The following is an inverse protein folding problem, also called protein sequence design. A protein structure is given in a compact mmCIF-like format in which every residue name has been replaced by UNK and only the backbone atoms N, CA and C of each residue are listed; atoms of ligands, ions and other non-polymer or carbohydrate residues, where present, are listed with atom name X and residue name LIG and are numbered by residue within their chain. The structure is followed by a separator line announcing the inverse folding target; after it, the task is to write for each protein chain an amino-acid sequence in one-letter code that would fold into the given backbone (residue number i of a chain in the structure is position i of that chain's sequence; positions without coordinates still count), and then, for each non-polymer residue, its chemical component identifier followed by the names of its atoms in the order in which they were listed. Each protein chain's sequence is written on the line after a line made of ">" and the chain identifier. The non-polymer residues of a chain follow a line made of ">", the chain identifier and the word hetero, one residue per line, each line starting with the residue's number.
data_IF_754936791691
#
_entry.id   IF_754936791691
#
_cell.length_a   1.000
_cell.length_b   1.000
_cell.length_c   1.000
_cell.angle_alpha   90.00
_cell.angle_beta   90.00
_cell.angle_gamma   90.00
#
_symmetry.space_group_name_H-M   'P 1'
#
loop_
_entity.id
_entity.type
_entity.pdbx_description
1 polymer ?
#
# COMPACT_ATOMS: atom_id res chain seq x y z
N UNK A 1 -7.68 16.26 -27.07
CA UNK A 1 -6.48 15.28 -26.87
C UNK A 1 -6.88 13.87 -28.13
N UNK A 2 -5.33 13.75 -28.41
CA UNK A 2 -5.66 12.41 -29.43
C UNK A 2 -5.94 10.94 -28.38
N UNK A 3 -6.48 10.12 -29.49
CA UNK A 3 -6.95 9.11 -28.68
C UNK A 3 -6.41 7.82 -29.36
N UNK A 4 -6.04 7.06 -29.05
CA UNK A 4 -5.62 5.81 -29.75
C UNK A 4 -6.16 4.81 -29.60
N UNK A 5 -6.82 3.69 -31.06
CA UNK A 5 -7.48 2.40 -30.49
C UNK A 5 -6.83 1.42 -30.07
N UNK A 6 -7.71 0.68 -29.04
CA UNK A 6 -6.63 -0.06 -28.44
C UNK A 6 -6.36 -1.32 -29.40
N UNK A 7 -6.76 -1.93 -30.23
CA UNK A 7 -5.88 -2.61 -31.33
C UNK A 7 -4.75 -2.28 -32.15
N UNK A 8 -4.33 -0.88 -31.73
CA UNK A 8 -3.18 -0.47 -32.11
C UNK A 8 -1.88 -0.47 -31.09
N UNK A 9 -2.58 -1.05 -29.58
CA UNK A 9 -1.38 -1.53 -29.13
C UNK A 9 -1.31 -2.75 -28.59
N UNK A 10 0.12 -3.08 -28.44
CA UNK A 10 -0.12 -4.59 -27.96
C UNK A 10 0.24 -4.51 -26.44
N UNK A 11 -0.91 -4.45 -25.91
CA UNK A 11 -0.65 -4.77 -24.23
C UNK A 11 -0.43 -6.48 -23.67
N UNK A 12 0.62 -6.79 -23.40
CA UNK A 12 0.60 -7.74 -22.69
C UNK A 12 -0.10 -8.31 -21.96
N UNK A 13 -1.48 -8.92 -22.11
CA UNK A 13 -1.87 -9.63 -21.42
C UNK A 13 -1.47 -10.65 -20.87
N UNK A 14 -1.07 -10.28 -19.39
CA UNK A 14 -0.44 -11.37 -18.39
C UNK A 14 -2.03 -12.45 -18.32
N UNK A 15 -2.20 -13.55 -19.04
CA UNK A 15 -3.12 -14.37 -18.68
C UNK A 15 -2.60 -14.40 -17.02
N UNK A 16 -3.11 -14.89 -16.03
CA UNK A 16 -2.79 -15.01 -14.74
C UNK A 16 -4.17 -15.96 -14.68
N UNK A 17 -4.02 -17.10 -14.64
CA UNK A 17 -5.30 -18.07 -14.04
C UNK A 17 -4.98 -17.67 -12.44
N UNK A 18 -4.64 -17.39 -11.53
CA UNK A 18 -4.79 -17.88 -10.34
C UNK A 18 -5.98 -16.49 -9.62
N UNK A 19 -5.36 -15.00 -10.51
CA UNK A 19 -5.85 -13.90 -10.24
C UNK A 19 -7.45 -13.75 -11.15
N UNK A 20 -7.94 -14.29 -12.33
CA UNK A 20 -8.75 -14.65 -12.54
C UNK A 20 -9.80 -15.34 -11.90
N UNK A 21 -9.25 -16.71 -11.39
CA UNK A 21 -9.88 -17.54 -10.39
C UNK A 21 -10.58 -16.62 -8.87
N UNK A 22 -9.53 -16.32 -8.29
CA UNK A 22 -10.12 -15.88 -7.08
C UNK A 22 -11.30 -14.36 -7.09
N UNK A 23 -11.21 -13.73 -8.50
CA UNK A 23 -11.59 -12.93 -8.87
C UNK A 23 -12.78 -12.96 -9.72
N UNK A 24 -12.88 -14.11 -10.38
CA UNK A 24 -14.41 -15.12 -10.26
C UNK A 24 -15.31 -15.49 -9.54
N UNK A 25 -14.47 -15.72 -8.29
CA UNK A 25 -15.16 -16.32 -6.91
C UNK A 25 -15.64 -15.24 -6.15
N UNK A 26 -15.31 -14.53 -6.12
CA UNK A 26 -15.78 -13.09 -5.49
C UNK A 26 -16.54 -12.04 -6.43
N UNK A 27 -16.06 -12.16 -7.41
CA UNK A 27 -18.07 -11.58 -8.74
C UNK A 27 -18.99 -12.58 -8.62
N UNK A 28 -19.22 -13.67 -8.16
CA UNK A 28 -19.90 -14.75 -8.13
C UNK A 28 -21.45 -14.31 -6.86
N UNK A 29 -20.57 -13.42 -5.73
CA UNK A 29 -21.71 -13.01 -4.74
C UNK A 29 -21.99 -11.72 -5.08
N UNK A 30 -21.73 -10.95 -5.97
CA UNK A 30 -22.25 -9.55 -6.95
C UNK A 30 -22.93 -10.16 -8.29
N UNK A 31 -24.19 -9.67 -8.59
CA UNK A 31 -25.27 -9.35 -9.82
C UNK A 31 -24.78 -8.60 -10.77
N UNK A 32 -24.68 -9.30 -11.90
CA UNK A 32 -23.81 -8.62 -12.99
C UNK A 32 -24.56 -6.68 -13.09
N UNK A 33 -25.72 -6.61 -12.93
CA UNK A 33 -26.65 -5.30 -12.82
C UNK A 33 -25.43 -4.44 -11.53
N UNK A 34 -25.57 -4.95 -10.51
CA UNK A 34 -25.06 -4.24 -9.48
C UNK A 34 -23.47 -3.84 -9.54
N UNK A 35 -23.00 -4.64 -10.18
CA UNK A 35 -21.62 -4.46 -10.65
C UNK A 35 -21.33 -3.31 -11.21
N UNK A 36 -21.63 -3.40 -12.86
CA UNK A 36 -22.30 -2.64 -13.88
C UNK A 36 -22.19 -1.04 -13.47
N UNK A 37 -23.02 -1.22 -11.96
CA UNK A 37 -23.40 0.13 -11.65
C UNK A 37 -22.12 0.67 -10.80
N UNK A 38 -21.89 -0.37 -9.78
CA UNK A 38 -20.62 -0.51 -9.06
C UNK A 38 -19.07 0.74 -9.68
N UNK A 39 -19.25 -0.30 -10.53
CA UNK A 39 -17.95 0.12 -11.90
C UNK A 39 -18.49 1.13 -12.32
N UNK A 40 -19.40 1.43 -12.90
CA UNK A 40 -19.50 3.27 -13.11
C UNK A 40 -19.79 4.23 -11.97
N UNK A 41 -20.01 4.11 -10.97
CA UNK A 41 -19.69 4.94 -9.57
C UNK A 41 -18.51 4.88 -9.45
N UNK A 42 -17.47 4.32 -9.50
CA UNK A 42 -15.93 4.39 -9.23
C UNK A 42 -15.36 5.10 -10.02
N UNK A 43 -15.39 4.58 -11.61
CA UNK A 43 -15.17 5.45 -13.17
C UNK A 43 -15.81 6.83 -13.07
N UNK A 44 -16.67 7.12 -12.34
CA UNK A 44 -17.29 8.46 -12.08
C UNK A 44 -16.13 9.33 -11.13
N UNK A 45 -15.85 8.86 -10.40
CA UNK A 45 -14.95 8.98 -8.70
C UNK A 45 -13.57 9.27 -9.42
N UNK A 46 -13.40 8.78 -10.31
CA UNK A 46 -11.65 9.03 -10.64
C UNK A 46 -11.19 9.31 -11.95
N UNK A 47 -12.47 9.46 -12.71
CA UNK A 47 -12.00 10.07 -14.23
C UNK A 47 -11.98 12.07 -13.55
N UNK A 48 -10.57 11.57 -14.63
CA UNK A 48 -10.04 13.25 -14.57
C UNK A 48 -10.21 13.69 -15.49
N UNK A 49 -10.66 15.17 -15.57
CA UNK A 49 -10.96 16.20 -16.58
C UNK A 49 -9.28 17.12 -16.57
N UNK A 50 -8.97 17.10 -17.90
CA UNK A 50 -7.89 18.58 -17.82
C UNK A 50 -8.35 19.70 -17.79
N UNK A 51 -7.90 20.45 -17.22
CA UNK A 51 -8.38 21.98 -16.82
C UNK A 51 -6.97 23.02 -17.85
N UNK A 52 -7.56 23.47 -18.64
CA UNK A 52 -6.98 24.62 -19.09
C UNK A 52 -6.27 25.18 -18.35
N UNK A 53 -6.39 24.80 -17.23
CA UNK A 53 -6.24 26.28 -15.85
C UNK A 53 -4.41 26.61 -16.16
N UNK A 54 -3.87 27.48 -15.54
CA UNK A 54 -2.75 27.50 -15.15
C UNK A 54 -1.96 26.12 -14.24
N UNK A 55 -0.73 25.65 -14.52
CA UNK A 55 -0.63 24.97 -13.34
C UNK A 55 -0.08 25.82 -12.04
N UNK A 56 -0.76 24.83 -10.84
CA UNK A 56 -0.68 25.31 -9.75
C UNK A 56 -1.47 26.27 -9.44
N UNK A 57 -2.88 26.72 -9.98
CA UNK A 57 -3.75 27.50 -9.74
C UNK A 57 -4.71 27.27 -8.66
N UNK A 58 -4.43 26.02 -8.61
CA UNK A 58 -5.36 24.88 -7.67
C UNK A 58 -4.34 24.70 -6.30
N UNK A 59 -4.52 24.65 -4.82
CA UNK A 59 -3.90 23.69 -3.63
C UNK A 59 -3.69 22.93 -4.42
N UNK A 60 -2.76 22.22 -4.11
CA UNK A 60 -2.07 20.89 -4.12
C UNK A 60 -2.43 19.61 -2.83
N UNK A 61 -2.96 20.55 -1.79
CA UNK A 61 -3.99 19.48 -1.15
C UNK A 61 -5.01 19.20 -1.55
N UNK A 62 -5.76 19.75 -2.60
CA UNK A 62 -6.97 19.39 -3.09
C UNK A 62 -6.73 18.41 -3.99
N UNK A 63 -5.98 18.04 -4.27
CA UNK A 63 -5.50 16.84 -5.34
C UNK A 63 -6.08 15.55 -5.17
N UNK A 64 -6.92 14.90 -6.54
CA UNK A 64 -7.71 13.90 -5.95
C UNK A 64 -6.74 12.83 -5.86
N UNK A 65 -7.20 12.31 -4.32
CA UNK A 65 -6.64 11.33 -3.55
C UNK A 65 -7.43 10.02 -4.47
N UNK A 66 -6.71 9.31 -5.24
CA UNK A 66 -7.87 8.18 -5.95
C UNK A 66 -8.22 6.89 -4.49
N UNK A 67 -8.40 7.00 -3.93
CA UNK A 67 -9.18 6.13 -2.64
C UNK A 67 -10.36 6.66 -2.54
N UNK A 68 -11.17 5.34 -2.97
CA UNK A 68 -12.54 4.96 -2.61
C UNK A 68 -12.70 4.79 -1.33
N UNK A 69 -13.10 5.32 -0.33
CA UNK A 69 -12.90 5.07 1.34
C UNK A 69 -14.80 4.49 1.37
N UNK A 70 -15.66 4.86 0.57
CA UNK A 70 -17.29 4.04 1.13
C UNK A 70 -17.24 2.44 0.54
N UNK A 71 -16.35 2.43 -0.49
CA UNK A 71 -16.67 1.20 -0.88
C UNK A 71 -15.23 0.68 -1.29
N UNK A 72 -14.32 0.01 -0.49
CA UNK A 72 -12.67 -0.10 -0.49
C UNK A 72 -13.09 -1.67 -1.41
N UNK A 73 -14.09 -2.00 -0.88
CA UNK A 73 -13.58 -3.70 -2.06
C UNK A 73 -14.14 -3.62 -2.91
N UNK A 74 -14.71 -2.79 -3.51
CA UNK A 74 -15.57 -2.43 -4.88
C UNK A 74 -13.91 -1.87 -5.94
N UNK A 75 -13.29 -1.15 -5.41
CA UNK A 75 -12.44 -0.29 -5.57
C UNK A 75 -11.40 -1.71 -5.53
N UNK A 76 -11.23 -1.98 -4.55
CA UNK A 76 -10.00 -3.43 -5.31
C UNK A 76 -10.41 -4.49 -5.99
N UNK A 77 -11.49 -4.61 -6.10
CA UNK A 77 -12.40 -5.55 -7.21
C UNK A 77 -12.18 -5.21 -8.66
N UNK A 78 -12.48 -3.80 -8.92
CA UNK A 78 -12.06 -2.99 -9.80
C UNK A 78 -10.56 -3.34 -10.29
N UNK A 79 -9.91 -2.82 -9.54
CA UNK A 79 -8.28 -2.65 -10.26
C UNK A 79 -7.97 -4.34 -10.03
N UNK A 80 -8.48 -5.46 -9.94
CA UNK A 80 -8.05 -6.89 -10.51
C UNK A 80 -8.55 -7.28 -11.68
N UNK A 81 -10.23 -6.36 -11.93
CA UNK A 81 -11.12 -6.45 -12.91
C UNK A 81 -10.11 -5.96 -14.17
N UNK A 82 -9.44 -4.96 -14.52
CA UNK A 82 -8.87 -3.79 -14.99
C UNK A 82 -7.57 -4.69 -15.03
N UNK A 83 -6.97 -4.73 -14.68
CA UNK A 83 -5.76 -5.21 -14.55
C UNK A 83 -5.41 -6.88 -15.17
N UNK A 84 -6.82 -7.95 -15.47
CA UNK A 84 -6.82 -8.49 -16.16
C UNK A 84 -7.29 -7.99 -17.25
N UNK A 85 -8.57 -7.69 -17.88
CA UNK A 85 -9.20 -7.30 -19.08
C UNK A 85 -9.30 -6.28 -19.74
N UNK A 86 -8.31 -4.82 -19.09
CA UNK A 86 -8.03 -3.64 -19.34
C UNK A 86 -6.81 -3.30 -19.22
N UNK A 87 -5.50 -3.31 -19.11
CA UNK A 87 -4.06 -3.64 -18.67
C UNK A 87 -4.37 -1.56 -19.13
N UNK A 88 -4.78 -1.30 -20.11
CA UNK A 88 -4.55 0.24 -20.60
C UNK A 88 -5.06 1.01 -19.39
N UNK A 89 -5.86 0.42 -18.69
CA UNK A 89 -6.44 1.34 -17.32
C UNK A 89 -5.76 0.71 -15.76
N UNK A 90 -4.71 0.10 -15.65
CA UNK A 90 -4.27 -0.66 -14.59
C UNK A 90 -3.70 0.44 -13.81
N UNK A 91 -4.20 0.56 -12.41
CA UNK A 91 -3.41 1.55 -11.48
C UNK A 91 -2.15 1.09 -10.51
N UNK A 92 -0.88 1.33 -10.91
CA UNK A 92 0.04 0.73 -10.21
C UNK A 92 0.27 0.84 -9.38
N UNK A 93 -0.19 2.11 -8.21
CA UNK A 93 0.35 2.23 -6.86
C UNK A 93 -0.70 1.43 -5.82
N UNK A 94 -2.09 1.37 -6.57
CA UNK A 94 -3.62 0.92 -5.56
C UNK A 94 -2.54 -1.23 -5.65
N UNK A 95 -2.72 -0.94 -7.59
CA UNK A 95 -2.50 -2.17 -7.79
C UNK A 95 -1.23 -3.40 -6.87
N UNK A 96 -0.17 -2.35 -6.92
CA UNK A 96 0.77 -3.43 -6.35
C UNK A 96 0.83 -3.66 -5.06
N UNK A 97 -0.38 -3.42 -4.32
CA UNK A 97 -0.76 -4.14 -3.27
C UNK A 97 -1.86 -5.12 -3.05
N UNK A 98 -2.48 -4.61 -3.83
CA UNK A 98 -3.96 -5.37 -3.87
C UNK A 98 -4.08 -7.24 -4.91
N UNK A 99 -3.20 -6.56 -6.31
CA UNK A 99 -3.03 -8.23 -6.72
C UNK A 99 -2.27 -9.11 -6.50
N UNK A 100 -1.40 -8.73 -5.31
CA UNK A 100 -0.98 -9.72 -4.91
C UNK A 100 -1.76 -10.61 -3.73
N UNK A 101 -2.45 -10.18 -3.09
CA UNK A 101 -3.29 -10.77 -2.20
C UNK A 101 -4.42 -11.55 -3.06
N UNK A 102 -5.13 -11.23 -4.20
CA UNK A 102 -6.29 -12.12 -4.66
C UNK A 102 -5.60 -12.69 -5.94
N UNK A 103 -4.05 -13.03 -5.66
CA UNK A 103 -2.92 -14.05 -6.39
C UNK A 103 -2.94 -15.04 -5.41
N UNK A 104 -2.68 -14.87 -4.22
CA UNK A 104 -2.57 -15.87 -3.42
C UNK A 104 -3.63 -16.54 -3.29
N UNK A 105 -4.99 -16.00 -3.25
CA UNK A 105 -5.90 -16.73 -2.83
C UNK A 105 -6.53 -17.66 -3.77
N UNK A 106 -5.81 -16.95 -5.25
CA UNK A 106 -6.22 -17.93 -6.41
C UNK A 106 -5.46 -19.09 -6.31
N UNK A 107 -4.52 -19.09 -5.80
CA UNK A 107 -3.41 -20.03 -6.26
C UNK A 107 -3.78 -21.51 -5.20
N UNK A 108 -4.27 -20.78 -4.34
CA UNK A 108 -5.15 -22.07 -3.32
C UNK A 108 -6.22 -22.10 -2.58
N UNK A 109 -7.30 -21.87 -4.50
CA UNK A 109 -9.06 -21.73 -4.54
C UNK A 109 -9.44 -22.41 -4.05
N UNK A 110 -8.99 -23.69 -3.90
CA UNK A 110 -9.93 -24.95 -3.49
C UNK A 110 -9.98 -24.99 -1.95
N UNK A 111 -8.85 -24.95 -1.68
CA UNK A 111 -8.61 -24.85 0.09
C UNK A 111 -9.36 -23.43 0.30
N UNK A 112 -9.68 -22.79 -0.02
CA UNK A 112 -10.26 -21.23 0.60
C UNK A 112 -11.47 -21.42 0.29
N UNK A 113 -11.96 -21.70 -0.68
CA UNK A 113 -13.63 -22.49 -0.71
C UNK A 113 -14.54 -23.39 -0.10
N UNK A 114 -13.34 -24.19 0.55
CA UNK A 114 -13.44 -25.34 1.91
C UNK A 114 -13.50 -24.87 3.48
N UNK A 115 -13.15 -23.49 3.28
CA UNK A 115 -13.29 -23.24 4.82
C UNK A 115 -14.37 -22.54 5.14
N UNK A 116 -15.17 -22.79 6.15
CA UNK A 116 -16.43 -23.11 6.75
C UNK A 116 -16.84 -21.93 7.22
N UNK A 117 -17.61 -21.05 6.47
CA UNK A 117 -18.55 -19.69 6.37
C UNK A 117 -17.60 -18.55 5.81
N UNK A 118 -17.20 -19.37 4.98
CA UNK A 118 -16.07 -18.61 3.96
C UNK A 118 -17.29 -17.60 2.70
N UNK A 119 -18.14 -17.66 2.48
CA UNK A 119 -18.91 -17.53 1.93
C UNK A 119 -19.54 -16.56 2.37
N UNK A 120 -19.99 -16.49 3.81
CA UNK A 120 -20.51 -15.82 4.66
C UNK A 120 -19.70 -14.30 4.46
N UNK A 121 -18.90 -14.49 5.05
CA UNK A 121 -17.53 -13.88 5.50
C UNK A 121 -17.57 -12.76 3.78
N UNK A 122 -17.25 -13.96 2.55
CA UNK A 122 -17.45 -12.85 1.86
C UNK A 122 -18.68 -12.01 0.97
N UNK A 123 -19.87 -12.16 1.30
CA UNK A 123 -21.21 -12.02 1.05
C UNK A 123 -21.36 -10.50 2.34
N UNK A 124 -20.51 -10.70 3.50
CA UNK A 124 -20.65 -9.70 4.27
C UNK A 124 -19.83 -8.83 3.75
N UNK A 125 -18.38 -8.64 3.52
CA UNK A 125 -17.12 -7.68 2.70
C UNK A 125 -17.88 -6.86 1.97
N UNK A 126 -18.62 -7.77 0.65
CA UNK A 126 -19.53 -7.45 -0.31
C UNK A 126 -20.11 -6.36 0.17
N UNK A 127 -21.06 -6.60 0.54
CA UNK A 127 -22.75 -5.98 0.61
C UNK A 127 -22.79 -5.31 2.05
N UNK A 128 -22.08 -5.59 3.07
CA UNK A 128 -22.17 -4.61 4.42
C UNK A 128 -21.11 -4.13 4.77
N UNK A 129 -19.83 -4.64 4.68
CA UNK A 129 -18.87 -4.23 5.11
C UNK A 129 -17.80 -3.20 4.21
N UNK A 130 -18.31 -2.86 3.28
CA UNK A 130 -17.51 -2.65 2.12
C UNK A 130 -16.37 -2.03 2.34
N UNK A 131 -16.12 -0.74 3.51
CA UNK A 131 -14.73 0.12 3.94
C UNK A 131 -14.01 -0.75 4.89
N UNK A 132 -14.34 -1.80 5.35
CA UNK A 132 -13.64 -2.62 5.81
C UNK A 132 -12.55 -4.06 5.45
N UNK A 133 -12.47 -3.83 3.94
CA UNK A 133 -11.93 -4.43 3.26
C UNK A 133 -10.34 -5.29 3.61
N UNK A 134 -9.83 -3.67 4.03
CA UNK A 134 -8.31 -4.20 4.38
C UNK A 134 -8.21 -5.17 5.96
N UNK A 135 -9.56 -5.32 6.70
CA UNK A 135 -9.17 -5.81 7.84
C UNK A 135 -9.85 -7.66 7.36
N UNK A 136 -11.12 -7.25 6.91
CA UNK A 136 -11.55 -8.70 6.50
C UNK A 136 -10.78 -9.29 5.11
N UNK A 137 -10.38 -8.85 4.41
CA UNK A 137 -9.18 -9.72 3.81
C UNK A 137 -8.37 -10.48 4.39
N UNK A 138 -7.28 -9.87 5.26
CA UNK A 138 -6.74 -10.08 6.29
C UNK A 138 -7.06 -11.44 7.03
N UNK A 139 -8.16 -11.28 7.56
CA UNK A 139 -9.01 -12.32 8.88
C UNK A 139 -9.05 -13.70 7.11
N UNK A 140 -9.44 -13.37 5.85
CA UNK A 140 -9.46 -14.27 5.01
C UNK A 140 -7.93 -15.19 4.44
N UNK A 141 -7.34 -14.21 4.66
CA UNK A 141 -5.60 -15.35 4.23
C UNK A 141 -5.00 -15.34 5.27
N UNK A 142 -5.48 -15.51 6.46
CA UNK A 142 -5.27 -15.75 8.02
C UNK A 142 -6.00 -17.10 8.07
N UNK A 143 -7.06 -17.25 7.57
CA UNK A 143 -7.96 -18.56 7.64
C UNK A 143 -7.60 -19.52 6.49
N UNK A 144 -7.06 -19.19 5.54
CA UNK A 144 -6.49 -19.69 4.18
C UNK A 144 -4.62 -20.28 5.19
N UNK A 145 -4.14 -18.80 5.55
CA UNK A 145 -2.65 -19.61 6.47
C UNK A 145 -2.96 -21.10 7.36
N UNK A 146 -3.72 -21.08 8.03
CA UNK A 146 -3.93 -22.26 9.19
C UNK A 146 -4.58 -22.95 8.40
N UNK A 147 -5.48 -23.07 7.49
CA UNK A 147 -6.01 -24.28 6.58
C UNK A 147 -4.52 -24.85 5.89
N UNK A 148 -3.53 -24.03 5.10
CA UNK A 148 -2.32 -24.65 4.52
C UNK A 148 -1.46 -25.45 5.08
N UNK A 149 -1.87 -25.09 7.17
CA UNK A 149 -1.01 -25.76 7.88
C UNK A 149 -1.58 -26.93 7.83
N UNK A 150 -2.42 -27.49 7.47
CA UNK A 150 -3.47 -28.65 7.65
C UNK A 150 -4.44 -28.30 8.69
N UNK A 151 -5.04 -27.60 9.25
CA UNK A 151 -5.97 -27.14 10.09
C UNK A 151 -7.54 -27.09 9.50
N UNK A 152 -8.32 -27.77 10.30
CA UNK A 152 -9.89 -27.76 9.72
C UNK A 152 -10.29 -26.04 10.71
N UNK A 153 -10.43 -25.03 9.03
CA UNK A 153 -10.49 -24.07 10.13
C UNK A 153 -12.40 -23.00 9.76
N UNK A 154 -13.00 -22.61 10.78
CA UNK A 154 -14.06 -21.92 10.61
C UNK A 154 -14.28 -20.42 11.14
N UNK A 155 -14.85 -19.49 10.20
CA UNK A 155 -15.57 -18.50 10.72
C UNK A 155 -16.00 -18.31 11.91
N UNK A 156 -16.01 -17.69 13.36
CA UNK A 156 -16.98 -17.43 14.26
C UNK A 156 -18.50 -16.82 13.96
N UNK A 157 -19.51 -16.58 14.74
CA UNK A 157 -20.37 -15.95 14.79
C UNK A 157 -20.54 -15.04 15.65
N UNK A 158 -20.44 -13.85 15.19
CA UNK A 158 -20.59 -12.75 16.35
C UNK A 158 -21.32 -12.80 17.23
N UNK A 159 -21.41 -13.25 18.39
CA UNK A 159 -22.68 -13.48 19.58
C UNK A 159 -22.92 -11.72 20.20
N UNK A 160 -24.20 -11.60 20.26
CA UNK A 160 -24.45 -10.51 20.86
C UNK A 160 -24.33 -9.85 21.82
N UNK A 161 -24.15 -11.16 23.00
CA UNK A 161 -23.42 -10.70 24.29
C UNK A 161 -22.33 -10.97 25.00
N UNK A 162 -21.69 -11.50 23.35
CA UNK A 162 -19.62 -11.87 24.08
C UNK A 162 -19.07 -11.70 22.77
N UNK A 163 -17.95 -10.99 23.08
CA UNK A 163 -16.65 -10.72 22.59
C UNK A 163 -16.42 -12.34 22.12
N UNK A 164 -15.96 -12.27 20.79
CA UNK A 164 -15.76 -13.98 19.99
C UNK A 164 -14.36 -13.23 19.62
N UNK A 165 -13.94 -14.86 19.14
CA UNK A 165 -12.56 -14.28 18.46
C UNK A 165 -12.96 -14.49 16.97
N UNK A 166 -12.05 -14.34 16.05
CA UNK A 166 -12.68 -14.14 14.49
C UNK A 166 -12.88 -15.68 14.01
N UNK A 167 -11.80 -16.45 14.49
CA UNK A 167 -11.78 -18.16 13.74
C UNK A 167 -11.43 -19.15 14.92
N UNK A 168 -11.80 -20.11 14.55
CA UNK A 168 -11.27 -21.36 15.17
C UNK A 168 -10.62 -22.59 14.57
N UNK A 169 -9.50 -22.99 14.56
CA UNK A 169 -9.02 -23.93 14.04
C UNK A 169 -8.68 -25.13 14.54
N UNK A 170 -9.04 -26.58 14.07
CA UNK A 170 -8.81 -27.53 14.71
C UNK A 170 -7.96 -28.84 13.93
N UNK A 171 -7.39 -29.60 14.53
CA UNK A 171 -6.11 -30.58 14.31
C UNK A 171 -6.05 -32.23 15.56
N UNK A 172 -6.84 -32.80 15.32
CA UNK A 172 -7.10 -33.67 15.82
C UNK A 172 -7.90 -33.36 17.42
N UNK A 173 -7.22 -33.86 18.07
CA UNK A 173 -7.60 -32.81 19.64
C UNK A 173 -7.29 -31.44 20.35
N UNK A 174 -6.60 -30.75 18.91
CA UNK A 174 -6.11 -29.86 19.29
C UNK A 174 -7.34 -28.85 18.75
N UNK A 175 -7.41 -27.06 19.29
CA UNK A 175 -8.78 -26.43 19.10
C UNK A 175 -7.87 -25.15 19.21
N UNK A 176 -7.91 -23.93 18.41
CA UNK A 176 -7.00 -22.92 18.61
C UNK A 176 -8.10 -21.82 18.19
N UNK A 177 -8.19 -20.72 18.94
CA UNK A 177 -9.07 -19.25 18.81
C UNK A 177 -8.02 -18.19 18.35
N UNK A 178 -8.30 -17.67 17.16
CA UNK A 178 -8.01 -16.93 16.42
C UNK A 178 -8.38 -15.50 16.24
N UNK A 179 -7.99 -14.59 16.78
CA UNK A 179 -8.06 -12.94 16.70
C UNK A 179 -7.07 -12.18 15.57
N UNK A 180 -7.31 -11.64 14.86
CA UNK A 180 -6.77 -10.83 13.49
C UNK A 180 -7.25 -9.45 14.27
N UNK A 181 -6.13 -8.89 13.80
CA UNK A 181 -6.05 -7.55 13.74
C UNK A 181 -5.25 -6.88 12.91
N UNK A 182 -5.91 -5.71 11.87
CA UNK A 182 -5.34 -5.06 10.84
C UNK A 182 -4.82 -3.72 11.58
N UNK A 183 -3.88 -3.33 11.72
CA UNK A 183 -3.39 -2.13 11.60
C UNK A 183 -4.25 -0.65 10.38
N UNK A 184 -4.14 0.42 11.07
CA UNK A 184 -5.05 1.11 9.29
C UNK A 184 -3.58 1.59 8.63
N UNK A 185 -3.54 1.83 7.50
CA UNK A 185 -2.37 1.92 6.64
C UNK A 185 -1.57 2.98 6.88
N UNK A 186 -1.68 3.96 7.12
CA UNK A 186 -0.71 5.32 7.30
C UNK A 186 -1.15 5.84 8.65
N UNK A 187 -0.24 6.51 9.64
CA UNK A 187 -0.21 7.18 10.73
C UNK A 187 -0.76 8.22 10.35
N UNK A 188 -1.71 9.12 11.17
CA UNK A 188 -1.89 10.32 11.43
C UNK A 188 -0.88 11.26 10.82
N UNK A 189 0.19 11.27 11.62
CA UNK A 189 1.73 11.89 11.25
C UNK A 189 1.98 12.08 10.28
N UNK A 190 1.96 10.89 9.14
CA UNK A 190 2.32 10.34 7.91
C UNK A 190 1.40 11.67 7.32
N UNK A 191 0.16 11.47 7.09
CA UNK A 191 -0.81 12.36 6.47
C UNK A 191 -0.26 13.75 7.26
N UNK A 192 -0.40 14.40 7.91
CA UNK A 192 -0.09 15.82 8.29
C UNK A 192 1.44 16.28 7.82
N UNK A 193 1.93 15.14 7.64
CA UNK A 193 3.16 15.73 7.11
C UNK A 193 3.65 15.98 5.95
N UNK A 194 2.55 14.98 5.13
CA UNK A 194 2.51 14.62 3.52
C UNK A 194 1.81 15.77 3.00
N UNK A 195 0.61 16.47 3.60
CA UNK A 195 -0.05 17.72 3.55
C UNK A 195 0.81 18.96 3.64
N UNK A 196 1.65 18.63 4.51
CA UNK A 196 2.73 19.82 5.00
C UNK A 196 3.85 19.89 3.49
N UNK A 197 3.89 19.19 3.14
CA UNK A 197 4.99 18.67 2.09
C UNK A 197 4.27 19.20 1.02
N UNK A 198 3.18 19.08 -0.08
CA UNK A 198 2.13 19.56 -0.86
C UNK A 198 2.24 21.09 -0.72
N UNK A 199 1.70 21.82 0.61
CA UNK A 199 1.71 23.29 0.81
C UNK A 199 3.11 23.86 0.55
N UNK A 200 3.93 22.93 1.26
CA UNK A 200 5.62 23.57 0.38
C UNK A 200 5.79 23.47 -0.68
N UNK A 201 5.44 22.84 -1.42
CA UNK A 201 5.56 22.43 -2.65
C UNK A 201 4.73 23.42 -3.76
N UNK A 202 3.65 23.72 -3.16
CA UNK A 202 2.83 24.66 -3.89
C UNK A 202 3.75 26.26 -4.20
N UNK A 203 4.23 26.20 -2.97
CA UNK A 203 5.37 27.51 -3.33
C UNK A 203 6.40 27.53 -4.15
N UNK A 204 6.42 26.66 -4.57
CA UNK A 204 8.16 26.24 -5.41
C UNK A 204 7.81 26.10 -6.44
N UNK A 205 6.33 25.11 -6.51
CA UNK A 205 6.64 24.11 -8.04
C UNK A 205 6.38 24.45 -9.23
N UNK A 206 6.09 25.74 -9.24
CA UNK A 206 6.14 26.51 -10.75
C UNK A 206 7.21 26.74 -11.24
N UNK A 207 8.10 27.52 -9.97
CA UNK A 207 9.53 27.74 -10.31
C UNK A 207 10.13 26.76 -10.86
N UNK A 208 10.26 25.40 -9.65
CA UNK A 208 10.63 24.12 -10.41
C UNK A 208 10.27 23.71 -11.70
N UNK A 209 9.09 23.51 -11.78
CA UNK A 209 8.52 23.32 -13.38
C UNK A 209 9.59 24.01 -14.52
N UNK A 210 9.35 25.52 -14.58
CA UNK A 210 10.27 26.32 -15.19
C UNK A 210 11.91 26.05 -15.55
N UNK A 211 12.34 25.88 -14.77
CA UNK A 211 13.74 25.36 -14.68
C UNK A 211 14.21 23.88 -14.46
N UNK A 212 13.11 22.92 -14.94
CA UNK A 212 13.51 21.75 -15.08
C UNK A 212 14.09 21.17 -13.70
N UNK A 213 13.97 21.35 -12.92
CA UNK A 213 14.70 20.90 -11.18
C UNK A 213 14.11 19.79 -10.74
N UNK A 214 15.01 18.77 -10.40
CA UNK A 214 15.38 17.84 -9.07
C UNK A 214 15.75 17.96 -8.01
N UNK A 215 14.85 17.84 -7.05
CA UNK A 215 15.51 17.97 -5.49
C UNK A 215 15.60 16.60 -4.77
N UNK A 216 16.30 16.56 -4.42
CA UNK A 216 16.24 15.69 -2.95
C UNK A 216 16.57 16.56 -1.48
N UNK A 217 15.29 16.41 -0.88
CA UNK A 217 14.77 17.17 0.19
C UNK A 217 14.93 16.37 1.25
N UNK A 218 15.95 16.23 2.45
CA UNK A 218 15.78 16.14 3.92
C UNK A 218 15.81 16.77 5.08
N UNK A 219 14.55 16.94 5.35
CA UNK A 219 14.18 17.63 6.42
C UNK A 219 14.88 16.82 7.88
N UNK A 220 15.70 17.93 8.79
CA UNK A 220 16.92 17.22 9.99
C UNK A 220 15.68 17.60 11.18
N UNK A 221 14.40 18.58 10.65
CA UNK A 221 13.19 18.73 11.65
C UNK A 221 11.63 18.71 11.57
N UNK A 222 11.02 18.47 12.01
CA UNK A 222 10.02 17.85 12.11
C UNK A 222 9.21 18.85 11.14
N UNK A 223 8.89 18.86 9.94
CA UNK A 223 8.00 19.54 8.68
C UNK A 223 7.08 20.93 9.05
N UNK A 224 6.14 19.87 10.58
CA UNK A 224 5.20 20.72 11.04
C UNK A 224 5.92 22.59 11.54
N UNK A 225 6.70 22.16 11.85
CA UNK A 225 7.74 23.24 13.01
C UNK A 225 8.01 24.32 12.01
N UNK A 226 8.27 24.16 10.55
CA UNK A 226 8.74 24.88 9.50
C UNK A 226 7.83 25.53 9.52
N UNK A 227 7.62 27.06 8.61
CA UNK A 227 6.68 27.75 7.94
C UNK A 227 6.49 26.93 6.50
N UNK A 228 5.04 27.24 6.10
CA UNK A 228 4.67 26.30 4.58
C UNK A 228 5.75 27.23 3.66
N UNK A 229 5.80 28.69 3.55
CA UNK A 229 7.22 29.20 2.95
C UNK A 229 8.10 28.70 2.74
N UNK A 230 9.06 28.06 4.05
CA UNK A 230 10.09 27.69 4.57
C UNK A 230 11.06 27.52 3.04
N UNK A 231 10.58 26.81 2.59
CA UNK A 231 11.52 25.73 0.86
C UNK A 231 11.42 27.38 -0.18
N UNK A 232 10.16 28.06 -0.15
CA UNK A 232 10.68 29.39 -1.09
C UNK A 232 11.48 29.94 -0.84
N UNK A 233 11.76 30.63 0.78
CA UNK A 233 12.81 31.22 1.22
C UNK A 233 13.90 31.37 0.92
N UNK A 234 14.62 29.72 1.70
CA UNK A 234 16.22 29.49 1.38
C UNK A 234 16.23 28.93 -0.05
N UNK A 235 15.36 28.55 -0.89
CA UNK A 235 15.63 28.54 -2.26
C UNK A 235 15.91 30.07 -3.58
N UNK A 236 15.06 30.33 -2.81
CA UNK A 236 15.10 32.01 -3.57
C UNK A 236 15.15 31.82 -5.21
N UNK A 237 14.42 30.86 -5.39
CA UNK A 237 14.80 30.27 -7.04
C UNK A 237 14.35 31.06 -7.96
N UNK A 238 13.11 32.70 -7.97
CA UNK A 238 13.34 33.90 -8.47
C UNK A 238 14.09 34.52 -8.86
N UNK A 239 15.05 34.78 -7.98
CA UNK A 239 16.09 35.56 -8.15
C UNK A 239 17.69 35.06 -8.72
N UNK A 240 18.00 34.10 -7.92
CA UNK A 240 19.32 32.91 -8.60
C UNK A 240 19.12 32.38 -9.39
N UNK A 241 20.60 32.22 -10.19
CA UNK A 241 20.79 31.14 -11.35
C UNK A 241 20.90 29.69 -9.85
N UNK A 242 20.53 28.62 -10.62
CA UNK A 242 20.47 27.34 -9.81
C UNK A 242 21.69 26.47 -10.77
N UNK A 243 22.24 25.60 -10.48
CA UNK A 243 23.23 25.24 -10.85
C UNK A 243 23.21 23.48 -10.23
N UNK A 244 23.10 22.42 -11.65
CA UNK A 244 23.38 21.09 -10.79
C UNK A 244 24.58 20.98 -10.17
N UNK A 245 23.95 20.09 -9.00
CA UNK A 245 25.33 20.44 -7.70
C UNK A 245 25.36 20.87 -6.99
N UNK A 246 24.70 21.98 -6.77
CA UNK A 246 24.41 22.69 -5.86
C UNK A 246 23.78 22.22 -4.50
N UNK A 247 24.23 22.76 -3.48
CA UNK A 247 24.03 21.77 -2.12
C UNK A 247 23.54 23.34 -1.09
N UNK A 248 22.31 23.21 -0.42
CA UNK A 248 22.32 23.89 0.37
C UNK A 248 21.90 22.70 1.87
N UNK A 249 23.02 23.14 2.99
CA UNK A 249 22.56 22.32 4.12
C UNK A 249 22.90 23.31 5.31
N UNK A 250 22.08 23.31 6.48
CA UNK A 250 22.06 23.64 8.05
C UNK A 250 21.45 22.47 8.57
N UNK A 251 21.24 23.03 9.79
CA UNK A 251 20.70 22.10 10.88
C UNK A 251 19.31 21.67 10.94
N UNK A 252 18.35 22.58 9.95
CA UNK A 252 17.05 22.03 9.62
C UNK A 252 16.61 21.27 8.15
N UNK A 253 17.70 21.48 7.28
CA UNK A 253 17.34 20.76 6.09
C UNK A 253 19.28 20.94 5.75
N UNK A 254 18.30 19.72 4.24
CA UNK A 254 19.82 19.34 3.10
C UNK A 254 18.92 19.15 1.77
N UNK A 255 19.38 19.79 0.88
CA UNK A 255 18.83 20.07 -0.30
C UNK A 255 20.06 20.14 -1.34
N UNK A 256 19.83 19.31 -2.37
CA UNK A 256 20.57 18.64 -3.55
C UNK A 256 19.77 19.03 -4.44
N UNK A 257 20.40 19.71 -5.10
CA UNK A 257 19.72 20.00 -6.85
C UNK A 257 20.36 19.53 -8.15
N UNK A 258 19.65 19.01 -8.80
CA UNK A 258 19.77 18.45 -10.11
C UNK A 258 18.94 18.76 -10.80
N UNK A 259 19.17 18.42 -12.45
CA UNK A 259 18.20 18.64 -13.50
C UNK A 259 17.07 17.62 -14.02
N UNK A 260 16.33 17.87 -14.43
CA UNK A 260 15.00 16.50 -14.70
C UNK A 260 15.63 16.28 -16.58
N UNK A 261 16.17 15.27 -17.15
CA UNK A 261 16.48 15.13 -18.60
C UNK A 261 16.00 14.83 -19.29
N UNK A 262 15.20 16.53 -19.96
CA UNK A 262 13.68 16.61 -20.61
C UNK A 262 14.47 15.79 -22.28
N UNK A 263 15.38 15.33 -22.51
CA UNK A 263 15.79 14.97 -23.46
C UNK A 263 15.60 13.55 -23.74
N UNK A 264 16.64 12.73 -22.84
CA UNK A 264 16.37 11.63 -22.95
C UNK A 264 15.11 10.74 -22.50
N UNK A 265 13.87 11.65 -21.66
CA UNK A 265 12.76 11.48 -20.93
C UNK A 265 12.03 11.30 -22.65
N UNK A 266 12.18 12.42 -23.49
CA UNK A 266 11.23 11.97 -24.79
C UNK A 266 12.28 10.86 -25.66
N UNK A 267 13.32 10.91 -25.49
CA UNK A 267 14.09 9.90 -26.41
C UNK A 267 13.10 8.46 -25.76
N UNK A 268 13.20 8.52 -24.95
CA UNK A 268 12.21 7.23 -24.36
C UNK A 268 11.22 7.03 -24.80
N UNK A 269 9.99 8.06 -24.58
CA UNK A 269 8.69 8.14 -25.10
C UNK A 269 8.67 8.05 -26.36
N UNK A 270 9.35 8.46 -27.43
CA UNK A 270 9.38 7.98 -29.00
C UNK A 270 9.49 6.40 -29.09
N UNK A 271 9.94 5.83 -27.97
CA UNK A 271 10.13 4.33 -28.17
C UNK A 271 9.28 3.57 -27.41
N UNK A 272 8.99 3.84 -26.28
CA UNK A 272 8.38 3.45 -25.48
C UNK A 272 6.54 4.13 -24.91
N UNK A 273 5.07 3.42 -24.43
CA UNK A 273 4.26 4.08 -23.68
C UNK A 273 4.28 4.43 -22.87
N UNK A 274 4.18 5.39 -21.90
CA UNK A 274 4.39 5.42 -20.94
C UNK A 274 3.16 5.86 -20.53
N UNK A 275 2.66 5.39 -19.15
CA UNK A 275 1.45 5.87 -18.41
C UNK A 275 1.48 7.27 -17.34
N UNK A 276 0.31 8.29 -17.57
CA UNK A 276 0.35 9.04 -16.39
C UNK A 276 -0.58 8.76 -15.49
N UNK A 277 -0.73 9.09 -14.44
CA UNK A 277 0.81 8.83 -13.40
C UNK A 277 1.14 6.95 -13.34
N UNK A 278 2.53 6.94 -13.40
CA UNK A 278 3.19 5.74 -13.43
C UNK A 278 4.60 5.50 -12.74
N UNK A 279 4.86 4.48 -11.86
CA UNK A 279 6.01 4.19 -12.19
C UNK A 279 7.55 4.83 -12.65
N UNK A 280 7.14 4.67 -14.10
CA UNK A 280 8.35 4.62 -15.36
C UNK A 280 8.24 6.05 -15.24
N UNK A 281 7.24 6.88 -15.19
CA UNK A 281 7.29 8.39 -15.51
C UNK A 281 7.79 9.01 -14.05
N UNK A 282 8.11 8.34 -12.93
CA UNK A 282 8.91 8.66 -12.02
C UNK A 282 9.94 8.53 -12.18
N UNK A 283 10.60 7.10 -12.71
CA UNK A 283 11.74 6.36 -12.85
C UNK A 283 12.80 7.73 -13.93
N UNK A 284 11.79 7.76 -14.79
CA UNK A 284 12.39 9.22 -15.66
C UNK A 284 12.53 10.67 -15.08
N UNK A 285 11.85 10.86 -14.87
CA UNK A 285 11.78 12.11 -13.82
C UNK A 285 12.98 12.39 -13.04
N UNK A 286 12.59 11.13 -11.98
CA UNK A 286 13.50 10.98 -10.92
C UNK A 286 15.14 10.64 -11.16
N UNK A 287 15.48 10.06 -12.74
CA UNK A 287 16.36 9.02 -12.62
C UNK A 287 16.96 7.87 -11.96
N UNK A 288 15.99 7.60 -11.38
CA UNK A 288 16.23 6.33 -10.14
C UNK A 288 14.33 6.22 -9.66
N UNK A 289 14.39 4.53 -9.63
CA UNK A 289 13.51 3.97 -9.05
C UNK A 289 12.97 4.79 -7.98
N UNK A 290 11.47 5.33 -6.97
CA UNK A 290 11.38 5.71 -6.15
C UNK A 290 11.29 4.77 -4.87
N UNK A 291 11.98 5.02 -3.91
CA UNK A 291 13.04 4.36 -3.11
C UNK A 291 11.55 4.47 -2.06
N UNK A 292 11.95 4.31 -0.62
CA UNK A 292 11.49 4.66 0.34
C UNK A 292 11.31 6.36 1.32
N UNK A 293 11.34 7.36 0.32
CA UNK A 293 11.06 8.39 -0.02
C UNK A 293 10.35 8.52 -0.56
N UNK A 294 9.34 9.73 -0.22
CA UNK A 294 8.09 10.06 -0.90
C UNK A 294 8.58 10.96 -2.40
N UNK A 295 7.97 10.72 -3.29
CA UNK A 295 8.61 11.82 -4.31
C UNK A 295 7.12 12.08 -4.87
N UNK A 296 7.77 13.75 -5.32
CA UNK A 296 6.63 14.51 -6.12
C UNK A 296 6.91 14.91 -7.06
N UNK A 297 5.89 15.41 -8.09
CA UNK A 297 6.44 15.34 -10.00
C UNK A 297 5.15 16.02 -10.18
N UNK A 298 5.56 17.13 -11.11
CA UNK A 298 4.59 17.12 -11.91
C UNK A 298 5.21 17.68 -13.60
N UNK A 299 4.40 17.32 -14.70
CA UNK A 299 5.04 17.79 -16.11
C UNK A 299 4.46 18.76 -16.82
N UNK A 300 4.50 19.44 -17.91
CA UNK A 300 3.83 19.88 -19.05
C UNK A 300 4.55 19.53 -20.30
N UNK A 301 3.46 19.07 -20.97
CA UNK A 301 3.56 17.79 -21.78
C UNK A 301 2.04 17.58 -22.74
N UNK A 302 2.08 16.68 -23.81
CA UNK A 302 1.42 16.29 -24.66
C UNK A 302 1.07 15.00 -24.84
N UNK A 303 -0.44 14.69 -24.18
CA UNK A 303 -0.96 13.39 -24.13
C UNK A 303 -1.74 13.14 -25.30
N UNK A 304 -1.64 11.83 -24.47
CA UNK A 304 -3.23 11.04 -25.47
C UNK A 304 -3.91 9.82 -24.36
N UNK A 305 -5.02 9.62 -25.05
CA UNK A 305 -5.84 8.54 -24.65
C UNK A 305 -5.42 7.06 -25.38
N UNK A 306 -5.80 6.01 -24.49
CA UNK A 306 -5.57 3.99 -25.35
C UNK A 306 -7.04 4.09 -25.03
N UNK A 307 -7.91 3.37 -26.36
CA UNK A 307 -9.07 3.02 -26.09
C UNK A 307 -10.31 3.52 -25.48
N UNK A 308 -11.14 3.03 -24.87
CA UNK A 308 -12.34 4.03 -24.98
C UNK A 308 -12.31 4.81 -22.87
N UNK A 309 -13.55 5.84 -23.38
CA UNK A 309 -13.54 6.23 -22.14
C UNK A 309 -12.62 7.19 -21.77
N UNK A 310 -12.35 7.61 -20.30
CA UNK A 310 -11.78 8.70 -19.73
C UNK A 310 -10.80 8.26 -18.12
N UNK A 311 -11.26 6.99 -17.75
CA UNK A 311 -10.48 7.01 -16.55
C UNK A 311 -9.15 6.30 -16.73
N UNK A 312 -8.20 6.53 -16.16
CA UNK A 312 -6.49 5.58 -15.92
C UNK A 312 -6.28 5.70 -17.42
N UNK A 313 -6.44 6.00 -18.74
CA UNK A 313 -6.07 5.75 -19.67
C UNK A 313 -4.79 6.46 -20.69
N UNK A 314 -4.45 7.17 -19.62
CA UNK A 314 -3.98 8.59 -20.13
C UNK A 314 -2.05 8.27 -20.35
N UNK A 315 -1.61 8.80 -21.36
CA UNK A 315 -0.26 8.01 -21.62
C UNK A 315 0.37 9.42 -22.23
N UNK A 316 1.77 9.65 -21.77
CA UNK A 316 2.94 11.03 -22.16
C UNK A 316 2.99 10.84 -23.98
N UNK A 317 2.77 11.47 -23.93
CA UNK A 317 3.22 12.14 -25.99
C UNK A 317 4.81 12.19 -25.62
N UNK A 318 4.79 13.54 -25.24
CA UNK A 318 5.92 14.73 -25.00
C UNK A 318 6.10 15.37 -24.09
N UNK A 319 6.89 15.71 -23.13
CA UNK A 319 7.18 16.52 -22.27
C UNK A 319 8.43 17.48 -22.61
N UNK A 320 7.53 18.88 -22.74
CA UNK A 320 8.84 20.19 -22.43
C UNK A 320 8.80 20.59 -21.10
N UNK A 321 8.45 20.18 -20.01
CA UNK A 321 9.12 21.00 -18.63
C UNK A 321 8.60 19.65 -17.87
N UNK A 322 9.32 19.42 -17.01
CA UNK A 322 9.48 18.46 -15.70
C UNK A 322 10.18 18.79 -14.43
N UNK A 323 9.36 18.72 -13.38
CA UNK A 323 10.50 18.50 -11.82
C UNK A 323 10.05 17.37 -11.13
N UNK A 324 11.09 17.20 -10.11
CA UNK A 324 10.83 16.13 -9.21
C UNK A 324 11.12 16.32 -8.40
N UNK A 325 10.74 15.91 -6.87
CA UNK A 325 11.45 16.66 -5.78
C UNK A 325 11.18 14.99 -4.75
N UNK A 326 12.45 14.46 -4.59
CA UNK A 326 12.39 13.74 -3.57
C UNK A 326 12.44 14.23 -1.48
N UNK A 327 11.21 13.34 -1.17
CA UNK A 327 11.32 14.21 0.42
C UNK A 327 11.77 13.06 1.36
N UNK A 328 12.20 13.39 2.60
CA UNK A 328 12.78 12.55 3.44
C UNK A 328 12.80 13.27 4.54
N UNK A 329 12.51 12.70 6.06
CA UNK A 329 12.46 13.37 6.94
C UNK A 329 12.90 12.68 8.10
N UNK A 330 14.78 12.66 8.19
CA UNK A 330 15.04 12.15 9.38
C UNK A 330 14.97 12.82 10.91
N UNK A 331 13.98 13.49 11.32
CA UNK A 331 13.89 13.99 12.68
C UNK A 331 13.68 12.98 12.98
N UNK A 332 14.08 13.03 14.24
CA UNK A 332 14.13 11.59 15.60
C UNK A 332 12.44 11.77 16.09
N UNK A 333 12.03 12.67 16.15
CA UNK A 333 10.64 12.54 16.73
C UNK A 333 9.60 12.24 15.72
N UNK A 334 9.82 13.06 14.60
CA UNK A 334 9.23 12.46 13.32
C UNK A 334 9.17 10.77 13.13
N UNK A 335 10.65 10.05 13.35
CA UNK A 335 11.02 8.60 13.04
C UNK A 335 9.75 8.13 14.37
N UNK A 336 9.98 8.63 15.69
CA UNK A 336 9.14 7.95 16.29
C UNK A 336 7.92 8.21 16.59
N UNK A 337 7.38 9.27 15.58
CA UNK A 337 5.91 9.40 15.85
C UNK A 337 5.36 8.83 14.64
N UNK A 338 5.54 8.16 13.57
CA UNK A 338 5.41 7.57 12.59
C UNK A 338 5.42 6.01 12.83
N UNK A 339 6.65 5.06 13.86
CA UNK A 339 6.86 3.97 14.08
C UNK A 339 5.34 3.82 15.31
N UNK A 340 4.38 3.06 14.59
CA UNK A 340 3.22 3.07 15.42
C UNK A 340 3.21 1.68 16.25
N UNK A 341 2.65 1.67 17.62
CA UNK A 341 2.97 0.39 17.91
C UNK A 341 2.09 -0.46 17.70
N UNK A 342 1.31 -1.57 18.18
CA UNK A 342 0.65 -2.20 18.07
C UNK A 342 0.17 -2.88 19.54
N UNK A 343 0.65 -2.24 20.42
CA UNK A 343 -0.49 -2.08 21.55
C UNK A 343 -2.13 -2.41 21.90
N UNK A 344 -2.94 -1.17 21.71
CA UNK A 344 -3.87 -1.19 21.45
C UNK A 344 -4.35 -2.50 20.80
N UNK A 345 -4.08 -3.05 19.51
CA UNK A 345 -4.09 -3.99 19.08
C UNK A 345 -4.52 -5.20 19.77
N UNK A 346 -3.10 -5.29 19.99
CA UNK A 346 -3.25 -6.70 21.09
C UNK A 346 -4.16 -6.50 22.17
N UNK A 347 -4.12 -5.58 23.03
CA UNK A 347 -4.76 -5.43 24.48
C UNK A 347 -5.96 -5.66 24.08
N UNK A 348 -7.07 -5.04 22.93
CA UNK A 348 -8.18 -5.29 22.51
C UNK A 348 -8.70 -6.63 22.31
N UNK A 349 -7.48 -7.56 21.71
CA UNK A 349 -7.65 -8.94 21.08
C UNK A 349 -7.72 -9.93 22.07
N UNK A 350 -6.63 -9.75 23.32
CA UNK A 350 -6.61 -10.40 24.59
C UNK A 350 -7.84 -10.39 25.49
N UNK A 351 -8.60 -8.82 25.48
CA UNK A 351 -9.91 -8.96 25.74
C UNK A 351 -11.34 -10.24 25.16
N UNK A 352 -10.70 -10.37 24.09
CA UNK A 352 -11.68 -11.57 23.24
C UNK A 352 -11.39 -13.09 24.34
N UNK A 353 -10.43 -13.12 24.47
CA UNK A 353 -9.85 -14.63 25.58
C UNK A 353 -9.91 -14.52 26.83
N UNK A 354 -11.12 -13.97 27.38
CA UNK A 354 -11.58 -13.79 28.74
C UNK A 354 -12.31 -15.11 28.94
N UNK A 355 -13.09 -15.82 28.29
CA UNK A 355 -13.57 -16.95 28.64
C UNK A 355 -13.72 -18.06 28.94
N UNK A 356 -13.70 -18.34 29.72
CA UNK A 356 -13.09 -20.03 30.27
C UNK A 356 -12.68 -20.99 29.25
N UNK A 357 -14.00 -21.03 28.73
CA UNK A 357 -13.80 -21.53 26.97
C UNK A 357 -13.06 -21.23 26.63
N UNK A 358 -11.90 -20.40 26.83
CA UNK A 358 -10.18 -20.05 25.61
C UNK A 358 -9.32 -20.51 26.65
N UNK A 359 -8.45 -22.12 26.26
CA UNK A 359 -7.28 -22.00 27.37
C UNK A 359 -6.47 -21.64 26.64
N UNK A 360 -5.07 -22.46 27.18
CA UNK A 360 -4.02 -21.54 26.97
C UNK A 360 -3.49 -22.41 25.12
N UNK A 361 -4.73 -22.21 24.52
CA UNK A 361 -4.48 -22.16 22.48
C UNK A 361 -5.28 -20.96 22.22
N UNK A 362 -4.92 -19.56 22.32
CA UNK A 362 -5.10 -18.49 21.65
C UNK A 362 -3.97 -17.87 21.08
N UNK A 363 -4.58 -17.55 19.73
CA UNK A 363 -3.05 -16.54 19.19
C UNK A 363 -4.01 -15.28 18.20
N UNK A 364 -2.97 -14.46 18.62
CA UNK A 364 -2.90 -13.17 17.48
C UNK A 364 -2.36 -13.20 16.41
N UNK A 365 -3.09 -12.57 15.06
CA UNK A 365 -2.21 -12.21 14.29
C UNK A 365 -2.90 -10.78 14.31
N UNK A 366 -1.39 -9.50 13.62
CA UNK A 366 -1.58 -8.56 13.85
C UNK A 366 -1.23 -8.17 12.03
N UNK A 367 -2.18 -7.33 11.76
CA UNK A 367 -0.97 -6.94 9.98
C UNK A 367 -0.63 -5.82 9.75
N UNK A 368 0.14 -5.43 9.14
CA UNK A 368 0.80 -3.73 9.47
C UNK A 368 1.15 -3.87 7.50
N UNK A 369 1.68 -2.41 7.57
CA UNK A 369 1.70 -1.83 5.91
C UNK A 369 3.45 -0.85 6.78
N UNK A 370 4.21 -1.37 5.74
CA UNK A 370 5.57 -0.47 5.94
C UNK A 370 6.18 0.39 5.23
N UNK A 371 5.09 1.36 4.97
CA UNK A 371 5.42 2.76 3.46
C UNK A 371 6.30 3.77 4.24
N UNK A 372 6.88 3.79 5.29
CA UNK A 372 7.14 5.05 6.06
C UNK A 372 9.09 4.82 6.27
N UNK A 373 9.17 3.74 5.73
CA UNK A 373 10.84 3.54 5.45
C UNK A 373 11.53 2.86 6.76
N UNK A 374 13.06 2.75 6.30
CA UNK A 374 13.30 1.27 7.29
C UNK A 374 13.73 1.75 8.75
N UNK A 375 14.13 3.36 8.45
CA UNK A 375 14.37 3.83 9.86
C UNK A 375 13.02 3.98 10.71
N UNK A 376 11.88 3.87 10.26
CA UNK A 376 10.46 3.70 11.05
C UNK A 376 10.29 2.65 11.42
N UNK A 377 10.75 1.55 10.23
CA UNK A 377 10.16 0.14 10.65
C UNK A 377 10.73 -0.17 11.49
N UNK A 378 12.16 -0.15 11.13
CA UNK A 378 12.79 -0.67 12.54
C UNK A 378 13.08 -0.30 13.91
N UNK A 379 12.71 1.23 13.67
CA UNK A 379 11.75 1.91 15.05
C UNK A 379 10.52 0.96 15.77
N UNK A 380 9.35 1.06 14.77
CA UNK A 380 8.15 0.59 15.21
C UNK A 380 8.55 -0.91 15.51
N UNK A 381 9.49 -1.46 14.87
CA UNK A 381 9.69 -3.35 15.88
C UNK A 381 10.12 -2.81 17.22
N UNK A 382 10.90 -2.45 17.18
CA UNK A 382 11.51 -1.82 18.60
C UNK A 382 10.00 -1.77 19.15
N UNK A 383 9.90 -0.76 18.97
CA UNK A 383 8.29 -0.39 20.22
C UNK A 383 7.01 -1.78 20.27
N UNK A 384 6.95 -2.84 19.22
CA UNK A 384 6.18 -3.90 19.49
C UNK A 384 7.06 -5.09 20.12
N UNK A 385 8.83 -5.26 19.85
CA UNK A 385 9.09 -5.73 20.98
C UNK A 385 9.01 -6.04 22.49
N UNK A 386 9.15 -4.43 22.67
CA UNK A 386 8.67 -3.75 24.05
C UNK A 386 7.68 -3.80 24.35
N UNK A 387 6.18 -3.44 24.00
CA UNK A 387 5.36 -4.26 24.24
C UNK A 387 4.91 -5.39 24.53
N UNK A 388 5.72 -6.55 23.71
CA UNK A 388 5.14 -8.14 23.70
C UNK A 388 5.67 -8.72 25.05
N UNK A 389 7.36 -7.23 25.57
CA UNK A 389 8.02 -7.70 26.72
C UNK A 389 7.50 -7.34 27.99
N UNK A 390 6.55 -6.39 27.96
CA UNK A 390 5.86 -6.11 29.07
C UNK A 390 4.38 -6.58 29.25
N UNK A 391 4.29 -7.51 28.37
CA UNK A 391 2.43 -8.38 28.89
C UNK A 391 2.76 -9.76 30.02
N UNK A 392 2.27 -9.26 30.72
CA UNK A 392 2.20 -10.18 31.87
C UNK A 392 1.43 -11.67 31.22
N UNK A 393 1.80 -12.96 31.32
CA UNK A 393 1.61 -14.01 30.53
C UNK A 393 0.62 -15.00 31.84
N UNK A 394 0.98 -14.75 32.96
CA UNK A 394 0.79 -15.74 33.92
C UNK A 394 -1.14 -16.00 33.79
N UNK A 395 -1.73 -15.00 33.69
CA UNK A 395 -3.34 -15.01 33.52
C UNK A 395 -4.19 -15.06 31.75
N UNK A 396 -2.73 -14.56 31.41
CA UNK A 396 -3.76 -14.75 29.78
C UNK A 396 -4.00 -15.97 29.35
N UNK A 397 -5.11 -16.37 28.68
CA UNK A 397 -5.25 -17.46 27.32
C UNK A 397 -5.32 -16.91 26.15
N UNK A 398 -3.55 -16.71 26.15
CA UNK A 398 -3.19 -16.26 25.19
C UNK A 398 -1.64 -16.91 24.82
N UNK A 399 -1.39 -17.71 23.61
CA UNK A 399 0.04 -18.35 23.23
C UNK A 399 1.16 -17.46 22.45
N UNK A 400 0.26 -17.14 21.59
CA UNK A 400 1.27 -16.27 20.77
C UNK A 400 0.58 -15.06 19.61
N UNK A 401 1.83 -14.14 19.48
CA UNK A 401 1.32 -13.07 18.72
C UNK A 401 2.09 -13.04 17.49
N UNK A 402 1.59 -13.30 16.10
CA UNK A 402 1.91 -13.25 14.31
C UNK A 402 2.20 -11.80 14.40
N UNK A 403 3.42 -10.93 13.88
CA UNK A 403 3.18 -9.79 13.76
C UNK A 403 3.38 -10.20 11.83
N UNK A 404 2.89 -9.26 10.89
CA UNK A 404 2.47 -9.81 9.85
C UNK A 404 3.25 -7.98 8.99
N UNK A 405 4.08 -8.10 8.30
CA UNK A 405 4.41 -6.49 7.72
C UNK A 405 4.72 -7.16 6.26
N UNK A 406 3.85 -5.93 5.34
CA UNK A 406 3.71 -6.19 4.13
C UNK A 406 4.21 -4.93 3.40
N UNK A 407 5.07 -4.59 2.25
CA UNK A 407 5.36 -3.84 1.83
C UNK A 407 5.28 -4.05 0.42
N UNK A 408 4.41 -3.41 -0.05
CA UNK A 408 4.04 -3.43 -1.97
C UNK A 408 4.79 -2.33 -2.19
N UNK A 409 5.25 -2.78 -3.41
CA UNK A 409 6.41 -1.83 -4.78
C UNK A 409 6.27 -1.54 -5.71
N UNK A 410 5.76 -0.77 -6.56
CA UNK A 410 5.32 0.31 -7.93
C UNK A 410 6.50 0.32 -8.84
N UNK A 411 7.14 -1.17 -9.04
CA UNK A 411 8.45 -0.90 -9.43
C UNK A 411 8.41 -0.50 -11.40
N UNK A 412 9.45 0.03 -12.36
CA UNK A 412 8.68 0.04 -13.83
C UNK A 412 9.09 -1.17 -14.42
N UNK A 413 9.61 -1.40 -14.08
CA UNK A 413 9.48 -3.47 -14.63
C UNK A 413 8.61 -4.56 -14.87
N UNK A 414 7.87 -4.56 -13.39
CA UNK A 414 7.16 -4.92 -12.95
C UNK A 414 5.68 -4.81 -12.75
N UNK A 415 4.29 -5.12 -12.71
CA UNK A 415 3.13 -4.47 -12.47
C UNK A 415 2.66 -4.50 -11.35
N UNK A 416 3.64 -5.34 -10.17
CA UNK A 416 3.44 -5.41 -8.83
C UNK A 416 4.61 -6.16 -8.23
N UNK A 417 4.73 -5.96 -6.81
CA UNK A 417 6.06 -6.14 -6.56
C UNK A 417 5.87 -6.12 -4.76
N UNK A 418 5.63 -7.62 -4.09
CA UNK A 418 5.23 -7.62 -2.85
C UNK A 418 6.36 -7.94 -1.88
N UNK A 419 6.51 -7.14 -0.54
CA UNK A 419 7.77 -8.44 0.34
C UNK A 419 7.07 -8.50 1.49
N UNK A 420 6.93 -9.28 2.22
CA UNK A 420 6.13 -10.14 3.58
C UNK A 420 7.37 -10.17 4.09
N UNK A 421 7.24 -9.67 5.64
CA UNK A 421 8.14 -10.12 6.69
C UNK A 421 7.26 -10.84 8.31
N UNK A 422 7.17 -11.89 8.35
CA UNK A 422 6.67 -12.43 9.86
C UNK A 422 7.61 -12.25 11.09
N UNK A 423 7.21 -12.09 12.23
CA UNK A 423 7.72 -11.89 13.03
C UNK A 423 7.18 -12.61 14.20
N UNK A 424 6.91 -13.68 15.09
CA UNK A 424 6.81 -14.12 15.94
C UNK A 424 7.22 -13.33 17.53
N UNK A 425 6.04 -12.99 17.65
CA UNK A 425 6.63 -12.20 19.48
C UNK A 425 6.59 -13.17 20.23
N UNK A 426 7.46 -13.69 21.12
CA UNK A 426 8.42 -14.59 21.88
C UNK A 426 6.98 -15.67 22.15
N UNK A 427 7.20 -16.75 22.15
CA UNK A 427 6.15 -17.91 23.30
C UNK A 427 5.68 -17.29 24.44
N UNK A 428 4.51 -16.79 24.64
CA UNK A 428 3.62 -16.15 26.09
C UNK A 428 3.74 -17.51 26.79
N UNK A 429 2.88 -18.60 26.51
CA UNK A 429 3.11 -19.81 27.03
C UNK A 429 4.08 -21.27 26.58
N UNK A 430 3.43 -21.33 25.08
CA UNK A 430 4.10 -22.50 24.21
C UNK A 430 5.41 -22.26 23.64
N UNK A 431 6.14 -23.19 24.06
CA UNK A 431 7.66 -23.06 23.22
C UNK A 431 7.61 -23.27 21.91
N UNK A 432 6.80 -23.92 21.00
CA UNK A 432 6.81 -24.64 19.55
C UNK A 432 5.22 -23.71 19.16
N UNK A 433 5.15 -23.13 17.89
CA UNK A 433 4.55 -22.59 17.49
C UNK A 433 3.27 -23.32 16.39
N UNK A 434 2.17 -22.93 16.64
CA UNK A 434 0.79 -23.92 16.29
C UNK A 434 0.95 -24.18 14.54
N UNK A 435 1.61 -23.09 13.91
CA UNK A 435 1.83 -23.31 13.04
C UNK A 435 3.19 -23.17 12.24
N UNK A 436 3.58 -23.57 11.03
CA UNK A 436 5.30 -23.62 10.59
C UNK A 436 5.37 -22.89 9.21
N UNK A 437 4.18 -22.75 8.51
CA UNK A 437 4.63 -21.66 7.92
C UNK A 437 3.61 -20.37 8.35
N UNK A 438 3.88 -19.78 7.90
CA UNK A 438 3.79 -18.01 8.55
C UNK A 438 3.63 -17.14 7.90
N UNK A 439 3.90 -17.32 6.27
CA UNK A 439 4.05 -16.10 4.98
C UNK A 439 2.49 -16.32 4.76
N UNK A 440 1.04 -15.06 4.69
CA UNK A 440 0.06 -14.59 4.70
C UNK A 440 -0.04 -14.78 2.49
N UNK A 441 0.99 -13.98 2.09
CA UNK A 441 0.74 -13.39 0.60
C UNK A 441 1.95 -14.64 0.04
N UNK A 442 3.14 -14.35 0.28
CA UNK A 442 4.10 -14.51 -0.58
C UNK A 442 4.35 -16.28 -0.41
N UNK A 443 4.54 -17.15 -1.43
CA UNK A 443 4.74 -18.32 -1.40
C UNK A 443 5.67 -18.87 -0.36
N UNK A 444 5.69 -20.40 0.30
CA UNK A 444 6.59 -20.67 0.95
C UNK A 444 7.84 -21.48 0.23
N UNK A 445 7.96 -21.84 -1.05
CA UNK A 445 9.20 -22.50 -1.78
C UNK A 445 10.04 -21.25 -2.06
N UNK A 446 9.99 -20.00 -1.93
CA UNK A 446 11.16 -18.97 -2.57
C UNK A 446 11.79 -19.18 -1.33
N UNK A 447 12.94 -19.76 -1.27
CA UNK A 447 14.25 -19.85 -0.72
C UNK A 447 14.51 -18.52 0.17
N UNK A 448 14.03 -18.45 1.03
CA UNK A 448 14.31 -17.33 2.32
C UNK A 448 15.68 -17.09 2.64
N UNK A 449 16.54 -17.37 2.27
CA UNK A 449 18.32 -17.10 2.12
C UNK A 449 18.17 -16.38 3.37
N UNK A 450 17.65 -15.26 3.78
CA UNK A 450 17.84 -13.98 3.72
C UNK A 450 16.66 -13.69 5.48
N UNK A 451 17.53 -14.17 6.81
CA UNK A 451 16.23 -14.16 8.01
C UNK A 451 15.96 -12.71 8.29
N UNK A 452 17.04 -11.84 7.87
CA UNK A 452 16.60 -10.24 8.00
C UNK A 452 14.75 -9.60 7.25
N UNK A 453 14.65 -8.58 8.34
CA UNK A 453 12.83 -8.20 7.49
C UNK A 453 13.45 -7.89 6.11
N UNK A 454 12.20 -7.21 5.55
CA UNK A 454 12.51 -6.94 4.01
C UNK A 454 13.02 -5.59 4.28
N UNK A 455 12.69 -4.28 5.58
CA UNK A 455 13.35 -3.61 5.57
C UNK A 455 14.92 -3.12 5.60
N UNK A 456 15.70 -4.23 5.82
CA UNK A 456 16.80 -4.46 5.79
C UNK A 456 17.78 -4.94 4.41
N UNK A 457 16.30 -5.51 3.33
CA UNK A 457 16.86 -6.07 2.39
C UNK A 457 16.55 -4.54 1.02
N UNK A 458 17.71 -5.22 -0.20
CA UNK A 458 17.42 -4.29 -1.18
C UNK A 458 16.18 -4.01 -1.90
N UNK A 459 15.93 -3.06 -2.35
CA UNK A 459 14.63 -2.37 -2.82
C UNK A 459 15.22 -3.18 -4.36
N UNK A 460 13.56 -3.78 -4.76
CA UNK A 460 13.33 -4.68 -5.75
C UNK A 460 13.67 -3.53 -7.32
#
# INVERSE_FOLDING_TARGET
>A
MKRIPLENYNFKIQADTDIQNSLNYFMSFIIEKDWIKRRSDIEKMISYEFSSEVPFSKPLTEGTLLAIKNDVIGWYLYLVDVYINEPHKYEYYQGARIIPIFKRIGIDINLFKNIAGIEKRIKELIRKRKSEADALLFELLVALLWTKNGYNVSFLEEKKDSKTPDLVATKGSETWHIECKRQSKTADYTYRETAKRQRMLNYIGKELLKKNLLLDVVFHVELENLPDTYLKNILNLEKGKVFSGQKISNNEVTISFSSVNISDINDHLRLNSVKYPSPMLNKLIGRKSVDHKSFSCAILGDFFRVGEGEVNNLYVNKISHAFGVFWKCDAKEAIFAKARDIKNQIFSAIEQFSGEEYDDRSVIHVGMETYDGPEVESQRFEKIQNTAQSIDTNNLNLSWIFCHFFQSYSVPEEDWVIDETVRSLTPLRNTYPPIQNLMLVIPDDESHEDSKPHWEKPLP
#
